data_IF_376493775032
#
_entry.id   IF_376493775032
#
_cell.length_a   1.000
_cell.length_b   1.000
_cell.length_c   1.000
_cell.angle_alpha   90.00
_cell.angle_beta   90.00
_cell.angle_gamma   90.00
#
_symmetry.space_group_name_H-M   'P 1'
#
loop_
_entity.id
_entity.type
_entity.pdbx_description
1 polymer ?
#
# COMPACT_ATOMS: atom_id res chain seq x y z
N UNK A 1 -17.05 -8.90 23.07
CA UNK A 1 -17.30 -9.93 22.05
C UNK A 1 -16.50 -9.64 20.90
N UNK A 2 -15.97 -8.53 20.25
CA UNK A 2 -15.33 -8.50 19.04
C UNK A 2 -13.44 -8.58 19.69
N UNK A 3 -13.27 -7.95 21.01
CA UNK A 3 -12.25 -8.33 21.36
C UNK A 3 -11.52 -10.10 21.63
N UNK A 4 -12.69 -10.46 22.06
CA UNK A 4 -12.33 -11.89 22.04
C UNK A 4 -12.22 -12.23 20.85
N UNK A 5 -12.81 -12.37 19.82
CA UNK A 5 -12.59 -12.43 18.20
C UNK A 5 -11.01 -12.47 18.05
N UNK A 6 -11.02 -11.14 18.16
CA UNK A 6 -9.76 -10.61 17.53
C UNK A 6 -8.42 -12.11 18.62
N UNK A 7 -8.75 -11.66 19.68
CA UNK A 7 -7.63 -11.98 20.89
C UNK A 7 -7.51 -13.46 20.09
N UNK A 8 -8.66 -14.45 20.22
CA UNK A 8 -9.07 -15.88 19.77
C UNK A 8 -7.93 -16.05 18.82
N UNK A 9 -8.45 -15.48 17.41
CA UNK A 9 -7.84 -15.83 15.84
C UNK A 9 -6.29 -15.29 16.39
N UNK A 10 -5.88 -14.20 17.04
CA UNK A 10 -4.41 -13.62 16.83
C UNK A 10 -3.34 -15.22 18.25
N UNK A 11 -4.05 -15.08 19.13
CA UNK A 11 -3.64 -16.00 19.90
C UNK A 11 -3.79 -17.65 19.65
N UNK A 12 -4.78 -18.23 19.14
CA UNK A 12 -5.04 -19.39 18.49
C UNK A 12 -4.06 -19.45 17.20
N UNK A 13 -3.62 -18.29 16.48
CA UNK A 13 -2.58 -18.20 15.68
C UNK A 13 -1.19 -19.15 15.95
N UNK A 14 -0.87 -18.31 17.27
CA UNK A 14 0.41 -18.62 17.59
C UNK A 14 1.24 -20.02 17.56
N UNK A 15 0.29 -20.98 17.67
CA UNK A 15 1.53 -22.60 17.36
C UNK A 15 1.25 -22.68 16.01
N UNK A 16 0.36 -22.41 14.99
CA UNK A 16 0.81 -22.30 13.76
C UNK A 16 1.80 -21.55 13.27
N UNK A 17 1.92 -19.77 13.68
CA UNK A 17 3.22 -19.09 13.35
C UNK A 17 4.53 -19.99 14.07
N UNK A 18 4.37 -20.62 14.79
CA UNK A 18 5.69 -21.12 15.46
C UNK A 18 6.42 -22.44 14.74
N UNK A 19 5.63 -23.33 14.31
CA UNK A 19 5.31 -24.16 12.82
C UNK A 19 5.86 -23.83 11.58
N UNK A 20 5.27 -22.29 11.17
CA UNK A 20 5.73 -21.95 9.50
C UNK A 20 5.78 -20.45 10.34
N UNK A 21 6.71 -20.04 9.45
CA UNK A 21 7.08 -18.49 9.44
C UNK A 21 6.35 -17.92 8.10
N UNK A 22 5.71 -18.62 7.08
CA UNK A 22 4.73 -18.25 6.35
C UNK A 22 3.27 -17.55 7.55
N UNK A 23 2.78 -18.47 8.36
CA UNK A 23 1.66 -18.18 8.77
C UNK A 23 1.81 -16.52 9.53
N UNK A 24 2.93 -16.76 10.28
CA UNK A 24 3.38 -15.44 11.04
C UNK A 24 3.38 -14.23 9.89
N UNK A 25 3.85 -14.33 8.90
CA UNK A 25 3.88 -13.32 7.70
C UNK A 25 2.51 -12.74 7.26
N UNK A 26 1.70 -13.67 7.29
CA UNK A 26 -0.29 -13.38 6.90
C UNK A 26 -0.77 -12.85 7.66
N UNK A 27 -0.33 -13.47 9.22
CA UNK A 27 -0.66 -12.36 10.09
C UNK A 27 -0.31 -11.45 10.31
N UNK A 28 0.82 -11.32 10.24
CA UNK A 28 1.43 -10.13 10.29
C UNK A 28 0.58 -8.79 8.92
N UNK A 29 0.63 -9.23 8.04
CA UNK A 29 -0.43 -8.37 6.89
C UNK A 29 -1.53 -8.23 7.19
N UNK A 30 -2.22 -9.16 7.03
CA UNK A 30 -3.90 -8.96 8.21
C UNK A 30 -3.77 -7.91 9.17
N UNK A 31 -2.98 -8.20 10.11
CA UNK A 31 -3.02 -7.08 11.30
C UNK A 31 -2.41 -5.83 11.00
N UNK A 32 -1.72 -5.86 10.15
CA UNK A 32 -1.49 -4.07 9.59
C UNK A 32 -2.29 -3.79 8.28
N UNK A 33 -2.99 -4.22 7.53
CA UNK A 33 -4.03 -3.91 6.41
C UNK A 33 -5.42 -3.52 6.80
N UNK A 34 -6.05 -4.86 7.59
CA UNK A 34 -7.33 -5.02 8.28
C UNK A 34 -7.36 -4.02 9.49
N UNK A 35 -6.51 -3.77 10.19
CA UNK A 35 -6.17 -3.67 11.59
C UNK A 35 -7.67 -3.84 12.42
N UNK A 36 -7.48 -5.40 12.60
CA UNK A 36 -9.07 -5.12 13.44
C UNK A 36 -9.36 -5.21 14.45
N UNK A 37 -7.85 -5.18 15.59
CA UNK A 37 -8.24 -4.90 16.86
C UNK A 37 -8.53 -3.65 17.09
N UNK A 38 -8.58 -2.37 15.94
CA UNK A 38 -8.96 -1.19 16.18
C UNK A 38 -10.80 -1.12 16.01
N UNK A 39 -11.06 -2.35 15.55
CA UNK A 39 -12.63 -2.38 15.43
C UNK A 39 -13.70 -2.97 16.67
N UNK A 40 -12.70 -3.30 17.77
CA UNK A 40 -12.64 -3.76 18.87
C UNK A 40 -13.27 -2.52 19.58
N UNK A 41 -14.40 -2.38 20.85
CA UNK A 41 -13.88 -1.51 21.86
C UNK A 41 -13.93 -1.70 22.92
N UNK A 42 -12.90 -2.38 23.53
CA UNK A 42 -12.43 -2.79 25.01
C UNK A 42 -11.18 -2.93 24.88
N UNK A 43 -10.27 -3.76 25.74
CA UNK A 43 -9.03 -3.74 25.84
C UNK A 43 -8.09 -4.63 24.41
N UNK A 44 -8.53 -5.34 23.53
CA UNK A 44 -8.19 -5.79 22.55
C UNK A 44 -7.30 -4.73 21.39
N UNK A 45 -8.38 -3.44 22.00
CA UNK A 45 -7.87 -2.11 21.04
C UNK A 45 -6.00 -1.94 21.20
N UNK A 46 -5.94 -2.07 22.40
CA UNK A 46 -4.41 -1.35 23.18
C UNK A 46 -3.59 -2.35 23.01
N UNK A 47 -3.87 -3.65 22.67
CA UNK A 47 -2.90 -4.62 22.93
C UNK A 47 -1.54 -5.18 21.66
N UNK A 48 -0.98 -4.88 21.73
CA UNK A 48 0.56 -5.31 21.12
C UNK A 48 0.30 -6.31 20.07
N UNK A 49 -1.13 -6.62 19.57
CA UNK A 49 -1.27 -7.91 18.97
C UNK A 49 0.19 -8.42 17.65
N UNK A 50 0.58 -6.90 16.95
CA UNK A 50 1.53 -6.79 16.18
C UNK A 50 3.15 -7.51 16.22
N UNK A 51 3.17 -6.74 17.27
CA UNK A 51 3.97 -7.37 18.34
C UNK A 51 4.69 -8.81 18.29
N UNK A 52 3.40 -9.29 19.50
CA UNK A 52 3.33 -10.86 19.67
C UNK A 52 3.77 -11.40 18.02
N UNK A 53 2.68 -11.37 17.17
CA UNK A 53 3.27 -12.08 15.74
C UNK A 53 4.57 -11.71 15.07
N UNK A 54 5.04 -10.48 15.42
CA UNK A 54 6.47 -10.52 14.76
C UNK A 54 7.27 -11.35 15.67
N UNK A 55 7.44 -11.50 16.96
CA UNK A 55 8.43 -12.06 18.02
C UNK A 55 7.95 -13.48 17.38
N UNK A 56 7.08 -13.99 17.68
CA UNK A 56 5.96 -15.05 16.98
C UNK A 56 7.20 -15.82 15.96
N UNK A 57 7.06 -14.89 14.98
CA UNK A 57 7.86 -15.22 13.32
C UNK A 57 8.87 -15.47 13.29
N UNK A 58 9.41 -14.14 13.75
CA UNK A 58 11.08 -14.17 14.07
C UNK A 58 11.86 -15.45 14.65
N UNK A 59 10.73 -15.85 15.77
CA UNK A 59 11.54 -17.16 16.34
C UNK A 59 11.38 -18.36 15.21
N UNK A 60 9.74 -18.26 15.03
CA UNK A 60 9.89 -19.59 13.59
C UNK A 60 10.93 -19.42 12.82
N UNK A 61 11.43 -18.32 12.11
CA UNK A 61 12.21 -18.28 11.24
C UNK A 61 13.58 -18.91 11.90
N UNK A 62 14.00 -18.70 12.84
CA UNK A 62 15.41 -19.28 13.71
C UNK A 62 14.94 -21.09 13.78
N UNK A 63 13.45 -21.67 14.19
CA UNK A 63 13.54 -22.76 14.63
C UNK A 63 13.58 -23.19 13.15
N UNK A 64 12.34 -22.85 12.09
CA UNK A 64 12.07 -23.19 11.29
C UNK A 64 13.05 -22.69 9.69
N UNK A 65 14.49 -22.47 9.81
CA UNK A 65 15.36 -22.16 8.99
C UNK A 65 15.61 -23.15 7.81
N UNK A 66 14.88 -24.32 7.91
CA UNK A 66 15.07 -24.80 6.55
C UNK A 66 13.74 -24.37 6.10
N UNK A 67 13.00 -23.84 5.88
CA UNK A 67 11.42 -22.96 5.25
C UNK A 67 11.91 -22.17 4.55
N UNK A 68 12.85 -21.43 4.58
CA UNK A 68 13.10 -20.20 4.60
C UNK A 68 14.62 -20.60 3.15
N UNK A 69 14.37 -19.17 2.59
CA UNK A 69 15.08 -19.31 1.05
C UNK A 69 16.47 -18.05 1.43
N UNK A 70 17.18 -17.96 0.60
CA UNK A 70 18.30 -16.96 0.63
C UNK A 70 18.10 -15.70 0.23
N UNK A 71 18.40 -14.81 1.07
CA UNK A 71 17.83 -13.37 0.77
C UNK A 71 18.22 -12.90 -1.17
N UNK A 72 16.94 -12.79 -1.48
CA UNK A 72 17.22 -12.43 -3.23
C UNK A 72 18.24 -10.87 -3.16
N UNK A 73 19.05 -11.41 -3.54
CA UNK A 73 20.06 -9.75 -3.89
C UNK A 73 19.85 -8.75 -4.63
N UNK A 74 18.19 -8.46 -5.43
CA UNK A 74 17.82 -7.98 -5.92
C UNK A 74 18.20 -6.27 -6.20
N UNK A 75 17.85 -5.44 -6.96
CA UNK A 75 18.23 -3.82 -6.78
C UNK A 75 17.68 -3.26 -5.94
N UNK A 76 15.87 -3.73 -6.32
CA UNK A 76 14.60 -3.13 -5.67
C UNK A 76 15.15 -3.89 -3.93
N UNK A 77 15.40 -4.88 -3.67
CA UNK A 77 15.55 -5.17 -2.18
C UNK A 77 16.93 -4.32 -1.26
N UNK A 78 17.79 -4.41 -2.13
CA UNK A 78 18.73 -3.63 -2.06
C UNK A 78 18.77 -1.70 -1.69
N UNK A 79 18.20 -1.59 -2.65
CA UNK A 79 17.45 0.19 -2.25
C UNK A 79 16.62 0.01 -0.95
N UNK A 80 15.08 -0.73 -1.35
CA UNK A 80 14.63 -0.69 0.49
C UNK A 80 15.10 -0.95 1.20
N UNK A 81 16.79 -2.03 1.62
CA UNK A 81 17.83 -1.81 2.75
C UNK A 81 17.93 -0.44 2.88
N UNK A 82 18.40 0.00 1.93
CA UNK A 82 19.04 1.47 1.88
C UNK A 82 18.16 2.14 2.77
N UNK A 83 17.27 2.35 1.81
CA UNK A 83 15.86 3.01 2.91
C UNK A 83 15.33 3.29 3.73
N UNK A 84 15.62 2.22 4.33
CA UNK A 84 15.05 1.64 5.94
C UNK A 84 16.55 2.03 6.70
N UNK A 85 17.47 1.41 6.26
CA UNK A 85 18.98 2.22 6.96
C UNK A 85 18.78 3.98 7.19
N UNK A 86 18.35 4.62 5.97
CA UNK A 86 18.40 5.80 5.85
C UNK A 86 17.26 6.31 7.00
N UNK A 87 16.36 5.66 6.83
CA UNK A 87 15.01 5.90 7.87
C UNK A 87 15.52 6.28 9.65
N UNK A 88 16.31 5.26 9.74
CA UNK A 88 17.48 5.54 11.14
C UNK A 88 18.70 6.68 11.52
N UNK A 89 18.91 7.61 10.35
CA UNK A 89 19.83 8.42 9.74
C UNK A 89 19.57 9.38 10.13
N UNK A 90 18.64 10.06 9.72
CA UNK A 90 17.40 11.20 9.77
C UNK A 90 16.93 12.00 11.34
N UNK A 91 16.86 10.91 11.79
CA UNK A 91 15.62 11.30 13.52
C UNK A 91 16.95 11.47 14.08
N UNK A 92 18.62 11.32 14.02
CA UNK A 92 19.45 11.76 14.92
C UNK A 92 19.62 13.76 14.62
N UNK A 93 18.94 13.97 13.47
CA UNK A 93 19.15 15.28 13.01
C UNK A 93 17.81 16.00 13.55
N UNK A 94 16.87 15.77 14.36
CA UNK A 94 15.32 15.97 14.66
C UNK A 94 15.83 16.99 15.25
N UNK A 95 14.77 18.43 14.98
CA UNK A 95 14.77 19.36 16.04
C UNK A 95 14.06 18.65 17.53
N UNK A 96 13.18 18.10 17.30
CA UNK A 96 12.17 16.61 18.45
C UNK A 96 12.78 15.77 18.42
N UNK A 97 13.95 15.45 19.33
CA UNK A 97 14.42 13.63 19.41
C UNK A 97 13.70 13.24 20.35
N UNK A 98 12.64 13.51 21.30
CA UNK A 98 11.73 13.05 21.95
C UNK A 98 10.86 12.27 21.28
N UNK A 99 10.41 13.31 20.37
CA UNK A 99 9.15 12.14 19.81
C UNK A 99 9.48 11.46 18.34
N UNK A 100 11.11 11.06 18.18
CA UNK A 100 11.38 10.37 17.57
C UNK A 100 11.16 8.89 17.35
N UNK A 101 11.52 8.50 18.53
CA UNK A 101 11.40 6.85 18.79
C UNK A 101 9.81 6.46 18.42
N UNK A 102 9.17 7.07 18.59
CA UNK A 102 7.72 6.55 18.48
C UNK A 102 7.16 6.40 16.78
N UNK A 103 7.56 7.42 16.63
CA UNK A 103 7.40 8.01 14.92
C UNK A 103 8.18 6.74 14.36
N UNK A 104 9.46 6.79 14.32
CA UNK A 104 10.15 5.91 14.22
C UNK A 104 9.94 4.51 13.53
N UNK A 105 9.71 3.60 15.22
CA UNK A 105 9.46 2.85 15.56
C UNK A 105 8.63 1.39 14.41
N UNK A 106 7.19 2.25 13.76
CA UNK A 106 5.97 1.86 12.95
C UNK A 106 6.91 1.53 11.67
N UNK A 107 7.24 2.71 10.85
CA UNK A 107 8.30 2.19 9.68
C UNK A 107 8.80 1.37 9.51
N UNK A 108 9.86 1.70 10.27
CA UNK A 108 10.96 0.54 10.27
C UNK A 108 10.23 -0.68 10.43
N UNK A 109 9.41 -1.28 11.35
CA UNK A 109 8.65 -2.51 11.70
C UNK A 109 7.75 -2.90 9.98
N UNK A 110 7.37 -2.24 9.73
CA UNK A 110 6.46 -2.12 8.41
C UNK A 110 7.51 -2.73 7.19
N UNK A 111 8.66 -1.79 7.28
CA UNK A 111 9.09 -2.35 5.81
C UNK A 111 10.31 -3.42 5.92
N UNK A 112 10.50 -3.93 7.73
CA UNK A 112 11.17 -4.55 8.10
C UNK A 112 10.51 -6.56 7.67
N UNK A 113 9.15 -5.72 7.85
CA UNK A 113 8.51 -6.83 7.58
C UNK A 113 8.29 -7.42 6.34
N UNK A 114 8.23 -6.30 5.73
CA UNK A 114 7.91 -7.02 3.92
C UNK A 114 9.30 -7.47 3.55
N UNK A 115 10.65 -7.12 3.99
CA UNK A 115 11.48 -7.38 3.50
C UNK A 115 12.16 -8.90 4.20
N UNK A 116 11.05 -9.38 5.44
CA UNK A 116 11.09 -10.64 6.02
C UNK A 116 10.43 -11.61 4.96
N UNK A 117 9.19 -10.61 4.67
CA UNK A 117 8.94 -11.97 3.15
C UNK A 117 9.66 -11.96 1.94
N UNK A 118 10.40 -11.64 1.46
CA UNK A 118 11.82 -11.96 0.16
C UNK A 118 12.09 -13.42 0.81
N UNK A 119 12.21 -13.37 2.37
CA UNK A 119 13.11 -15.00 3.10
C UNK A 119 12.28 -15.84 2.50
N UNK A 120 10.68 -15.52 3.44
CA UNK A 120 10.08 -16.29 3.51
C UNK A 120 9.29 -16.88 2.74
N UNK A 121 8.48 -16.49 1.50
CA UNK A 121 7.86 -16.56 0.41
C UNK A 121 9.00 -17.03 -0.60
N UNK A 122 9.40 -18.05 -0.81
CA UNK A 122 9.69 -19.01 -1.98
C UNK A 122 9.28 -19.67 -2.94
N UNK A 123 7.89 -19.78 -2.69
CA UNK A 123 6.97 -20.35 -3.81
C UNK A 123 6.00 -19.65 -4.20
N UNK A 124 5.41 -19.89 -5.91
CA UNK A 124 4.19 -19.49 -6.39
C UNK A 124 3.15 -19.86 -5.00
N UNK A 125 2.71 -20.39 -5.14
CA UNK A 125 1.46 -21.12 -3.48
C UNK A 125 1.48 -20.08 -2.19
N UNK A 126 2.90 -20.00 -2.08
CA UNK A 126 2.94 -19.03 -0.76
C UNK A 126 2.60 -17.50 -1.25
N UNK A 127 3.35 -17.36 -2.66
CA UNK A 127 2.70 -15.75 -3.17
C UNK A 127 1.30 -15.50 -3.34
N UNK A 128 0.58 -16.41 -3.57
CA UNK A 128 -1.06 -16.63 -4.19
C UNK A 128 -1.65 -16.40 -2.64
N UNK A 129 -1.26 -17.18 -1.62
CA UNK A 129 -1.99 -16.94 0.04
C UNK A 129 -1.08 -15.42 0.38
N UNK A 130 -0.15 -14.69 0.20
CA UNK A 130 0.12 -13.53 0.73
C UNK A 130 -0.41 -12.62 -0.06
N UNK A 131 -0.97 -12.52 -1.55
CA UNK A 131 -1.97 -11.62 -2.36
C UNK A 131 -3.10 -11.67 -1.72
N UNK A 132 -4.04 -12.97 -1.45
CA UNK A 132 -5.33 -12.97 -0.74
C UNK A 132 -5.33 -12.84 0.29
N UNK A 133 -4.66 -12.50 1.40
CA UNK A 133 -4.38 -12.11 2.56
C UNK A 133 -4.64 -10.26 2.18
N UNK A 134 -3.56 -9.95 1.54
CA UNK A 134 -3.11 -8.45 1.49
C UNK A 134 -4.71 -7.82 0.62
N UNK A 135 -5.58 -8.69 -0.56
CA UNK A 135 -6.74 -8.44 -1.03
C UNK A 135 -7.56 -8.38 -0.23
N UNK A 136 -8.10 -9.55 0.31
CA UNK A 136 -8.97 -9.93 1.41
C UNK A 136 -9.53 -9.12 2.70
N UNK A 137 -8.02 -8.39 3.20
CA UNK A 137 -7.66 -7.55 4.42
C UNK A 137 -8.71 -6.37 4.37
N UNK A 138 -8.27 -5.66 2.85
CA UNK A 138 -8.75 -4.29 2.51
C UNK A 138 -10.22 -4.39 1.66
N UNK A 139 -10.68 -5.94 1.17
CA UNK A 139 -11.94 -5.71 0.81
C UNK A 139 -12.78 -5.80 1.63
N UNK A 140 -12.50 -6.22 2.77
CA UNK A 140 -13.90 -5.75 3.87
C UNK A 140 -14.32 -4.61 4.10
N UNK A 141 -13.52 -3.68 3.86
CA UNK A 141 -13.78 -2.48 4.17
C UNK A 141 -14.60 -1.59 2.56
N UNK A 142 -13.67 -2.34 1.58
CA UNK A 142 -14.24 -2.00 -0.11
C UNK A 142 -15.74 -1.93 -0.13
N UNK A 143 -16.20 -3.70 0.43
CA UNK A 143 -17.71 -4.01 0.49
C UNK A 143 -18.21 -3.24 1.53
N UNK A 144 -17.94 -3.20 2.77
CA UNK A 144 -18.93 -2.80 3.81
C UNK A 144 -18.78 -0.99 3.48
N UNK A 145 -17.88 -0.52 2.85
CA UNK A 145 -17.82 0.91 2.39
C UNK A 145 -19.08 1.55 1.48
N UNK A 146 -18.96 -0.19 0.57
CA UNK A 146 -19.66 0.09 -1.16
C UNK A 146 -20.93 0.10 -0.35
N UNK A 147 -20.99 -1.01 -0.14
CA UNK A 147 -22.89 -1.05 0.87
C UNK A 147 -22.97 0.56 1.25
N UNK A 148 -22.54 1.11 1.89
CA UNK A 148 -22.80 1.59 2.91
C UNK A 148 -22.93 3.13 1.77
N UNK A 149 -21.94 3.09 0.64
CA UNK A 149 -22.27 4.54 -0.01
C UNK A 149 -23.73 4.55 -0.71
N UNK A 150 -24.00 2.88 -1.12
CA UNK A 150 -25.30 2.86 -1.91
C UNK A 150 -26.10 3.12 -1.27
N UNK A 151 -26.37 2.62 -0.20
CA UNK A 151 -27.32 2.53 0.87
C UNK A 151 -27.95 3.93 1.50
N UNK A 152 -26.75 4.78 1.63
CA UNK A 152 -26.84 6.39 1.90
C UNK A 152 -27.18 7.59 0.77
N UNK A 153 -27.00 6.65 -0.30
CA UNK A 153 -26.78 7.35 -1.76
C UNK A 153 -25.75 8.60 -2.19
N UNK A 154 -24.72 8.19 -0.98
CA UNK A 154 -23.21 8.78 -1.23
C UNK A 154 -23.57 10.34 -0.39
N UNK A 155 -24.53 10.01 0.37
CA UNK A 155 -24.96 11.41 1.43
C UNK A 155 -23.47 11.98 2.46
N UNK A 156 -23.12 10.34 2.90
CA UNK A 156 -22.15 10.32 3.77
C UNK A 156 -20.50 10.11 3.56
N UNK A 157 -19.89 10.20 4.27
CA UNK A 157 -18.48 9.83 3.89
C UNK A 157 -17.82 8.16 4.76
N UNK A 158 -16.90 7.84 3.93
CA UNK A 158 -16.93 6.33 4.12
C UNK A 158 -15.46 6.43 5.09
N UNK A 159 -15.77 5.72 5.85
CA UNK A 159 -14.30 6.27 7.05
C UNK A 159 -13.48 4.67 7.42
N UNK A 160 -12.54 4.52 7.68
CA UNK A 160 -11.70 3.26 7.71
C UNK A 160 -11.30 3.26 9.73
N UNK A 161 -11.22 1.70 9.53
CA UNK A 161 -11.22 1.04 11.28
C UNK A 161 -10.41 2.31 12.56
N UNK A 162 -9.41 3.15 11.61
CA UNK A 162 -8.14 3.39 12.55
C UNK A 162 -6.77 3.42 12.04
N UNK A 163 -5.88 3.65 12.85
CA UNK A 163 -4.33 3.50 12.27
C UNK A 163 -4.21 3.99 10.47
N UNK A 164 -3.01 3.46 9.68
CA UNK A 164 -2.78 3.84 8.44
C UNK A 164 -3.97 4.44 7.54
N UNK A 165 -5.40 3.72 7.42
CA UNK A 165 -6.37 3.82 6.77
C UNK A 165 -7.81 4.70 7.70
N UNK A 166 -7.45 4.99 9.08
CA UNK A 166 -8.53 5.69 9.37
C UNK A 166 -9.09 6.93 8.93
N UNK A 167 -8.75 8.16 8.48
CA UNK A 167 -9.02 8.80 7.49
C UNK A 167 -10.03 8.08 6.11
N UNK A 168 -11.26 8.94 5.86
CA UNK A 168 -11.68 8.48 4.64
C UNK A 168 -10.54 8.40 3.66
N UNK A 169 -9.55 9.28 3.38
CA UNK A 169 -8.43 9.36 2.01
C UNK A 169 -7.66 8.37 2.08
N UNK A 170 -6.99 8.12 3.32
CA UNK A 170 -6.25 6.73 3.08
C UNK A 170 -6.82 5.37 2.86
N UNK A 171 -7.90 5.45 3.07
CA UNK A 171 -8.62 4.12 2.98
C UNK A 171 -9.12 4.14 1.63
N UNK A 172 -9.78 5.06 1.31
CA UNK A 172 -9.93 5.13 -0.10
C UNK A 172 -8.79 4.99 -1.45
N UNK A 173 -7.55 5.72 -1.45
CA UNK A 173 -6.19 5.30 -2.00
C UNK A 173 -5.84 3.64 -2.07
N UNK A 174 -6.07 3.04 -0.33
CA UNK A 174 -5.44 1.53 -0.11
C UNK A 174 -6.54 0.53 -0.94
N UNK A 175 -8.36 1.43 -0.97
CA UNK A 175 -8.92 0.65 -2.02
C UNK A 175 -8.48 0.65 -3.61
N UNK A 176 -7.98 1.89 -3.38
CA UNK A 176 -7.67 1.97 -5.46
C UNK A 176 -6.52 1.10 -5.72
N UNK A 177 -5.59 0.89 -5.02
CA UNK A 177 -4.53 0.04 -4.81
C UNK A 177 -4.87 -1.23 -4.83
N UNK A 178 -5.62 -1.52 -4.02
CA UNK A 178 -6.44 -2.78 -4.23
C UNK A 178 -7.39 -3.61 -5.11
N UNK A 179 -7.53 -2.78 -5.99
CA UNK A 179 -8.26 -3.12 -7.21
C UNK A 179 -7.97 -4.05 -8.45
N UNK A 180 -6.78 -3.63 -8.78
CA UNK A 180 -5.62 -4.37 -9.49
C UNK A 180 -5.64 -5.67 -8.99
N UNK A 181 -5.38 -5.96 -7.64
CA UNK A 181 -4.63 -7.01 -7.47
C UNK A 181 -6.06 -8.26 -6.68
N UNK A 182 -7.09 -7.66 -6.89
CA UNK A 182 -8.04 -8.14 -6.71
C UNK A 182 -8.66 -8.73 -8.56
N UNK A 183 -8.29 -7.80 -9.89
CA UNK A 183 -8.71 -8.03 -11.03
C UNK A 183 -7.27 -9.39 -11.21
N UNK A 184 -6.30 -9.31 -10.72
CA UNK A 184 -5.64 -10.62 -11.17
C UNK A 184 -6.07 -11.52 -10.56
N UNK A 185 -6.84 -11.80 -9.11
CA UNK A 185 -7.35 -12.66 -8.82
C UNK A 185 -8.21 -13.64 -9.39
N UNK A 186 -9.29 -12.61 -9.89
CA UNK A 186 -10.58 -12.90 -11.06
C UNK A 186 -10.08 -13.45 -12.21
N UNK A 187 -9.01 -12.89 -12.91
CA UNK A 187 -8.52 -13.40 -13.99
C UNK A 187 -7.76 -14.95 -14.08
N UNK A 188 -7.36 -15.33 -12.78
CA UNK A 188 -6.55 -16.52 -12.29
C UNK A 188 -7.40 -17.43 -11.71
N UNK A 189 -8.32 -17.44 -11.38
CA UNK A 189 -9.47 -18.05 -10.61
C UNK A 189 -10.41 -18.99 -11.43
N UNK A 190 -10.36 -20.05 -11.46
CA UNK A 190 -11.80 -21.01 -12.11
C UNK A 190 -13.38 -21.06 -11.35
N UNK A 191 -12.95 -21.12 -10.26
CA UNK A 191 -14.21 -21.04 -9.47
C UNK A 191 -15.35 -19.59 -9.38
N UNK A 192 -16.09 -20.24 -10.24
CA UNK A 192 -17.35 -19.09 -11.00
C UNK A 192 -17.70 -17.97 -9.75
N UNK A 193 -17.73 -18.57 -8.15
CA UNK A 193 -17.92 -18.11 -6.87
C UNK A 193 -17.10 -17.27 -6.74
N UNK A 194 -15.87 -16.88 -6.72
CA UNK A 194 -14.75 -16.36 -6.82
C UNK A 194 -14.91 -15.51 -7.58
N UNK A 195 -14.89 -15.87 -9.12
CA UNK A 195 -15.23 -14.82 -9.70
C UNK A 195 -15.93 -13.53 -9.19
N UNK A 196 -17.34 -13.92 -8.90
CA UNK A 196 -18.36 -12.97 -8.79
C UNK A 196 -17.93 -12.41 -7.46
N UNK A 197 -17.20 -12.94 -6.55
CA UNK A 197 -16.92 -12.33 -5.17
C UNK A 197 -15.83 -11.10 -5.65
N UNK A 198 -14.86 -11.37 -6.34
CA UNK A 198 -13.97 -10.61 -6.95
C UNK A 198 -14.62 -9.18 -7.79
N UNK A 199 -15.50 -9.77 -8.50
CA UNK A 199 -16.15 -8.32 -9.19
C UNK A 199 -16.82 -7.73 -8.06
N UNK A 200 -17.93 -8.46 -7.63
CA UNK A 200 -18.14 -7.26 -6.62
C UNK A 200 -17.57 -6.79 -5.69
N UNK A 201 -16.53 -7.42 -5.23
CA UNK A 201 -15.28 -6.78 -4.56
C UNK A 201 -14.69 -5.27 -5.35
N UNK A 202 -14.26 -5.51 -6.28
CA UNK A 202 -14.05 -4.45 -7.41
C UNK A 202 -14.91 -3.28 -7.61
N UNK A 203 -16.04 -3.29 -7.97
CA UNK A 203 -17.00 -2.81 -8.14
C UNK A 203 -17.56 -1.56 -6.55
N UNK A 204 -17.58 -2.72 -5.53
CA UNK A 204 -17.73 -2.04 -4.47
C UNK A 204 -16.87 -1.23 -3.40
N UNK A 205 -15.24 -1.49 -3.95
CA UNK A 205 -14.50 -1.01 -3.58
C UNK A 205 -14.44 0.23 -4.49
N UNK A 206 -14.87 0.24 -5.81
CA UNK A 206 -14.76 1.35 -6.54
C UNK A 206 -15.43 2.54 -5.60
N UNK A 207 -16.96 2.13 -5.39
CA UNK A 207 -17.74 3.07 -5.35
C UNK A 207 -17.42 3.47 -3.80
N UNK A 208 -16.84 2.89 -2.72
CA UNK A 208 -16.81 2.86 -1.44
C UNK A 208 -15.57 4.30 -1.42
N UNK A 209 -14.32 3.85 -2.61
CA UNK A 209 -13.64 5.03 -3.06
C UNK A 209 -14.16 6.18 -3.34
N UNK A 210 -14.93 5.97 -4.39
CA UNK A 210 -15.43 7.32 -4.53
C UNK A 210 -16.53 8.36 -3.51
N UNK A 211 -17.08 7.43 -2.66
CA UNK A 211 -18.30 7.79 -1.78
C UNK A 211 -17.50 7.99 -0.19
N UNK A 212 -16.06 8.08 -0.15
CA UNK A 212 -15.25 8.53 0.42
C UNK A 212 -15.13 10.22 0.24
N UNK A 213 -15.26 10.64 -0.91
CA UNK A 213 -15.13 11.76 -1.51
C UNK A 213 -13.79 12.31 -1.30
N UNK A 214 -12.79 11.91 -1.59
CA UNK A 214 -11.45 11.76 -1.52
C UNK A 214 -10.99 12.04 -3.20
N UNK A 215 -10.67 13.62 -3.46
CA UNK A 215 -9.79 14.22 -4.42
C UNK A 215 -8.70 13.26 -4.79
N UNK A 216 -8.01 13.26 -4.23
CA UNK A 216 -6.59 12.39 -4.70
C UNK A 216 -6.83 10.58 -4.83
N UNK A 217 -7.94 10.04 -4.18
CA UNK A 217 -8.10 9.47 -4.65
C UNK A 217 -8.98 8.57 -5.93
N UNK A 218 -9.72 9.78 -6.20
CA UNK A 218 -10.26 9.93 -7.45
C UNK A 218 -9.38 10.37 -8.52
N UNK A 219 -8.26 11.08 -8.39
CA UNK A 219 -7.41 11.31 -9.52
C UNK A 219 -5.92 9.62 -9.90
N UNK A 220 -6.31 8.99 -8.49
CA UNK A 220 -5.37 7.91 -8.39
C UNK A 220 -6.55 6.96 -9.10
N UNK A 221 -7.81 7.17 -9.36
CA UNK A 221 -8.61 5.87 -9.52
C UNK A 221 -8.59 6.19 -11.51
N UNK A 222 -8.83 7.50 -11.52
CA UNK A 222 -8.58 7.68 -13.24
C UNK A 222 -7.34 7.52 -13.65
N UNK A 223 -6.23 7.48 -12.95
CA UNK A 223 -4.93 6.80 -13.23
C UNK A 223 -5.15 5.45 -13.47
N UNK A 224 -5.39 4.81 -12.50
CA UNK A 224 -5.31 3.14 -12.93
C UNK A 224 -6.40 2.75 -13.80
N UNK A 225 -7.73 3.22 -14.06
CA UNK A 225 -8.12 2.85 -15.03
C UNK A 225 -8.27 3.38 -16.22
N UNK A 226 -7.13 4.74 -16.62
CA UNK A 226 -6.57 4.48 -18.32
C UNK A 226 -5.95 3.35 -18.15
N UNK A 227 -4.39 3.24 -17.25
CA UNK A 227 -3.65 2.04 -17.50
C UNK A 227 -4.24 0.65 -17.28
N UNK A 228 -5.24 0.39 -16.76
CA UNK A 228 -5.95 -0.80 -16.98
C UNK A 228 -6.46 -0.95 -18.24
N UNK A 229 -7.17 0.17 -19.13
CA UNK A 229 -7.56 0.36 -20.33
C UNK A 229 -6.27 -0.28 -21.20
N UNK A 230 -5.20 0.77 -21.19
CA UNK A 230 -3.75 0.47 -21.82
C UNK A 230 -3.39 -0.82 -21.94
N UNK A 231 -3.61 -1.65 -20.65
CA UNK A 231 -3.49 -3.31 -20.41
C UNK A 231 -3.86 -3.92 -20.94
N UNK A 232 -5.31 -3.84 -21.01
CA UNK A 232 -6.82 -4.58 -21.64
C UNK A 232 -6.76 -4.79 -23.56
N UNK A 233 -7.17 -6.40 -23.19
CA UNK A 233 -7.26 -6.93 -24.46
C UNK A 233 -8.42 -6.55 -25.49
N UNK A 234 -9.46 -5.95 -25.30
CA UNK A 234 -10.73 -5.36 -25.20
C UNK A 234 -10.85 -3.74 -24.71
N UNK A 235 -10.14 -2.75 -25.22
CA UNK A 235 -9.46 -1.36 -24.94
C UNK A 235 -11.30 -0.83 -25.37
N UNK A 236 -11.76 -0.98 -26.98
CA UNK A 236 -12.96 -0.77 -27.80
C UNK A 236 -14.05 -0.89 -26.42
N UNK A 237 -14.06 -2.29 -26.21
CA UNK A 237 -15.43 -2.01 -25.21
C UNK A 237 -15.26 -1.42 -24.01
N UNK A 238 -14.39 -1.50 -23.30
CA UNK A 238 -13.87 -1.16 -21.82
C UNK A 238 -14.29 0.48 -22.15
N UNK A 239 -13.75 0.96 -23.28
CA UNK A 239 -13.90 2.62 -23.42
C UNK A 239 -15.36 3.00 -23.54
N UNK A 240 -16.18 2.18 -24.70
CA UNK A 240 -17.38 2.51 -24.71
C UNK A 240 -18.26 2.41 -23.47
N UNK A 241 -17.82 1.62 -22.73
CA UNK A 241 -18.35 1.41 -21.10
C UNK A 241 -17.76 2.33 -19.91
N UNK A 242 -16.85 2.53 -19.98
CA UNK A 242 -16.16 3.92 -19.73
C UNK A 242 -17.22 5.08 -19.61
N UNK A 243 -17.02 5.41 -21.24
CA UNK A 243 -17.91 6.59 -21.63
C UNK A 243 -19.39 6.52 -21.14
N UNK A 244 -20.02 5.28 -21.29
CA UNK A 244 -21.83 5.33 -20.50
C UNK A 244 -21.53 5.55 -19.36
N UNK A 245 -20.62 4.90 -18.19
CA UNK A 245 -20.70 5.36 -17.27
C UNK A 245 -20.02 6.18 -16.51
N UNK A 246 -19.51 6.95 -17.24
CA UNK A 246 -19.04 8.59 -16.49
C UNK A 246 -20.24 9.33 -16.00
N UNK A 247 -21.40 9.36 -17.41
CA UNK A 247 -22.23 10.68 -17.16
C UNK A 247 -23.27 9.61 -15.71
N UNK A 248 -23.42 8.58 -15.94
CA UNK A 248 -24.80 7.96 -14.94
C UNK A 248 -24.13 8.65 -13.62
N UNK A 249 -22.86 7.69 -13.48
CA UNK A 249 -22.03 8.18 -12.13
C UNK A 249 -21.87 9.74 -11.36
N UNK A 250 -21.96 10.94 -12.49
CA UNK A 250 -22.01 12.09 -12.57
C UNK A 250 -23.58 12.15 -11.75
N UNK A 251 -24.89 11.95 -12.68
CA UNK A 251 -25.72 12.24 -12.54
C UNK A 251 -26.74 11.54 -11.31
N UNK A 252 -25.94 10.23 -10.61
CA UNK A 252 -25.96 9.98 -9.15
C UNK A 252 -25.35 10.66 -8.16
N UNK A 253 -24.21 11.60 -8.28
CA UNK A 253 -23.79 11.90 -7.24
C UNK A 253 -24.71 13.37 -6.32
N UNK A 254 -24.34 12.98 -5.43
CA UNK A 254 -25.19 14.40 -3.87
C UNK A 254 -24.43 15.77 -4.57
N UNK A 255 -25.28 16.76 -4.38
CA UNK A 255 -24.96 17.89 -4.83
C UNK A 255 -23.53 18.63 -4.06
N UNK A 256 -23.67 18.04 -2.56
CA UNK A 256 -22.45 18.22 -1.60
C UNK A 256 -21.63 17.33 -2.38
N UNK A 257 -21.34 16.14 -3.38
CA UNK A 257 -20.39 15.76 -3.89
C UNK A 257 -19.56 16.58 -4.87
N UNK A 258 -20.89 17.01 -5.58
CA UNK A 258 -20.13 17.92 -6.92
C UNK A 258 -19.86 19.36 -6.62
N UNK A 259 -20.27 19.86 -5.15
CA UNK A 259 -19.55 21.30 -4.95
C UNK A 259 -17.93 20.75 -4.10
N UNK A 260 -17.71 20.34 -4.12
CA UNK A 260 -16.49 19.55 -3.59
C UNK A 260 -15.63 19.55 -4.52
N UNK A 261 -16.06 18.60 -5.50
CA UNK A 261 -15.58 18.63 -6.71
C UNK A 261 -14.98 19.88 -7.83
N UNK A 262 -16.12 20.32 -7.90
CA UNK A 262 -15.88 22.07 -8.20
C UNK A 262 -15.32 23.18 -7.88
N UNK A 263 -14.90 23.01 -6.33
CA UNK A 263 -13.65 23.69 -5.84
C UNK A 263 -12.53 23.54 -6.29
N UNK A 264 -12.53 22.04 -7.12
CA UNK A 264 -10.73 22.36 -7.50
C UNK A 264 -10.85 23.86 -8.43
N UNK A 265 -11.89 24.47 -9.21
CA UNK A 265 -11.06 25.58 -10.20
C UNK A 265 -10.88 26.93 -9.56
N UNK A 266 -10.75 26.72 -8.00
CA UNK A 266 -10.98 27.92 -6.70
C UNK A 266 -9.76 27.78 -5.93
N UNK A 267 -8.60 26.65 -5.71
CA UNK A 267 -7.72 26.47 -4.90
C UNK A 267 -7.50 27.33 -3.76
N UNK A 268 -7.24 29.03 -4.03
CA UNK A 268 -6.60 29.55 -3.35
C UNK A 268 -7.47 30.04 -2.11
N UNK A 269 -8.87 29.76 -2.83
CA UNK A 269 -10.25 30.16 -1.38
C UNK A 269 -10.35 28.33 -0.59
N UNK A 270 -9.67 27.47 -1.41
CA UNK A 270 -9.84 26.29 -0.11
C UNK A 270 -8.40 26.21 0.63
N UNK A 271 -9.28 26.35 1.75
CA UNK A 271 -8.42 26.53 3.20
C UNK A 271 -7.42 24.91 3.13
N UNK A 272 -8.17 23.89 3.25
CA UNK A 272 -8.09 22.65 2.78
C UNK A 272 -6.51 22.57 1.78
N UNK A 273 -6.53 23.07 0.35
CA UNK A 273 -5.78 22.94 -0.18
C UNK A 273 -4.11 24.19 -0.04
N UNK A 274 -4.95 25.22 0.35
CA UNK A 274 -3.88 26.09 0.80
C UNK A 274 -3.02 25.41 2.39
N UNK A 275 -3.70 25.17 3.12
CA UNK A 275 -2.74 24.21 4.38
C UNK A 275 -1.90 23.14 3.94
N UNK A 276 -2.30 22.46 2.80
CA UNK A 276 -1.48 21.32 2.14
C UNK A 276 -0.20 22.66 1.45
N UNK A 277 -0.34 23.38 0.70
CA UNK A 277 0.53 23.96 0.15
C UNK A 277 1.77 25.03 1.35
N UNK A 278 1.14 25.17 2.18
CA UNK A 278 2.05 25.47 3.50
C UNK A 278 3.02 24.65 3.91
N UNK A 279 1.98 23.66 3.98
CA UNK A 279 2.44 22.24 4.76
C UNK A 279 4.14 21.36 3.63
N UNK A 280 3.62 22.06 2.21
CA UNK A 280 4.58 21.56 1.39
C UNK A 280 5.78 22.84 1.15
N UNK A 281 5.51 24.08 1.29
CA UNK A 281 6.75 24.78 1.29
C UNK A 281 7.46 24.52 2.70
N UNK A 282 7.27 24.33 4.10
CA UNK A 282 6.87 23.67 5.02
C UNK A 282 8.53 22.93 5.20
N UNK A 283 8.15 21.73 4.48
CA UNK A 283 8.89 20.91 3.99
C UNK A 283 10.17 20.99 3.21
N UNK A 284 9.64 21.72 1.93
CA UNK A 284 10.60 22.45 1.13
C UNK A 284 11.85 23.33 1.92
N UNK A 285 11.70 24.38 2.93
CA UNK A 285 12.37 25.18 3.56
C UNK A 285 12.99 24.30 4.41
N UNK A 286 12.21 23.20 5.05
CA UNK A 286 13.38 22.15 6.44
C UNK A 286 14.07 21.30 5.70
N UNK A 287 14.26 20.89 4.28
CA UNK A 287 15.00 20.31 3.46
C UNK A 287 16.25 20.82 2.88
N UNK A 288 15.86 22.23 2.78
CA UNK A 288 16.77 23.24 2.17
C UNK A 288 17.57 23.16 3.59
N UNK A 289 17.25 24.02 4.42
CA UNK A 289 18.09 24.45 6.00
C UNK A 289 18.46 22.85 6.37
N UNK A 290 18.15 22.33 6.60
CA UNK A 290 18.79 20.52 6.94
C UNK A 290 19.61 19.97 5.39
N UNK A 291 19.83 20.50 4.43
CA UNK A 291 20.69 19.56 3.57
C UNK A 291 21.47 18.80 3.96
N UNK A 292 21.81 18.00 3.23
CA UNK A 292 20.78 16.93 2.50
C UNK A 292 20.11 15.57 3.13
N UNK A 293 20.03 16.02 4.71
CA UNK A 293 19.44 14.86 5.63
C UNK A 293 17.59 14.86 5.73
N UNK A 294 17.68 16.19 6.21
CA UNK A 294 15.91 16.45 6.59
C UNK A 294 15.87 16.81 7.94
N UNK A 295 15.34 16.68 8.90
CA UNK A 295 14.81 16.90 10.34
C UNK A 295 14.11 15.81 11.27
N UNK A 296 14.24 14.74 10.58
CA UNK A 296 13.65 13.57 11.30
C UNK A 296 12.08 13.61 10.84
N UNK A 297 11.41 12.62 11.67
CA UNK A 297 9.83 12.29 11.41
C UNK A 297 8.73 13.05 12.09
N UNK A 298 9.60 14.09 13.56
CA UNK A 298 8.74 15.09 13.75
C UNK A 298 8.91 16.35 12.97
N UNK A 299 8.90 16.75 12.09
CA UNK A 299 8.99 18.10 11.38
C UNK A 299 7.91 18.77 11.24
N UNK A 300 6.59 18.03 11.77
CA UNK A 300 5.31 18.77 11.80
C UNK A 300 4.50 19.37 13.14
N UNK A 301 5.91 19.80 13.90
CA UNK A 301 5.56 20.80 14.83
C UNK A 301 5.22 21.95 14.77
N UNK A 302 4.69 23.07 16.16
CA UNK A 302 4.65 24.13 15.94
C UNK A 302 5.68 24.76 15.93
N UNK A 303 6.48 24.25 16.70
CA UNK A 303 7.96 25.27 16.89
C UNK A 303 8.60 25.05 15.07
N UNK A 304 8.89 23.87 14.76
CA UNK A 304 9.61 24.33 13.19
C UNK A 304 8.51 24.70 12.13
N UNK A 305 7.29 24.94 12.60
CA UNK A 305 6.14 25.93 11.25
C UNK A 305 6.44 27.23 11.49
N UNK A 306 6.94 27.79 13.23
CA UNK A 306 7.34 29.07 13.17
C UNK A 306 8.10 29.29 12.92
N UNK A 307 9.31 28.58 12.58
CA UNK A 307 10.58 28.95 11.71
C UNK A 307 10.39 28.53 10.26
N UNK A 308 9.86 28.11 9.59
CA UNK A 308 9.85 27.68 8.16
C UNK A 308 8.61 27.66 7.27
N UNK A 309 7.40 27.67 8.14
CA UNK A 309 6.02 27.58 7.66
C UNK A 309 5.68 29.63 7.18
N UNK A 310 4.89 29.46 5.48
CA UNK A 310 4.66 30.92 5.68
C UNK A 310 3.41 31.14 6.26
N UNK A 311 2.42 30.43 6.91
CA UNK A 311 1.64 30.31 8.13
C UNK A 311 1.74 29.21 8.85
N UNK A 312 2.66 29.88 9.80
CA UNK A 312 3.04 29.91 11.33
C UNK A 312 1.80 28.63 12.49
N UNK A 313 0.96 28.99 11.84
CA UNK A 313 -0.48 28.67 12.83
C UNK A 313 -1.09 27.97 11.87
N UNK A 314 -1.16 27.72 11.03
CA UNK A 314 -1.89 26.13 10.32
C UNK A 314 -0.84 24.81 10.26
N UNK A 315 -0.33 24.48 11.23
CA UNK A 315 0.43 23.11 11.40
C UNK A 315 -0.46 22.26 11.10
N UNK A 316 0.44 21.45 9.92
CA UNK A 316 -0.70 20.27 9.26
C UNK A 316 0.94 19.31 8.77
N UNK A 317 0.38 17.79 8.31
CA UNK A 317 0.94 16.85 7.96
C UNK A 317 0.93 17.49 6.57
N UNK A 318 2.24 17.00 5.97
CA UNK A 318 2.49 17.64 4.54
C UNK A 318 1.59 16.97 3.51
N UNK A 319 0.63 15.59 3.79
CA UNK A 319 -0.29 15.26 3.42
C UNK A 319 -0.03 14.70 1.56
N UNK A 320 1.35 14.90 1.31
CA UNK A 320 1.91 14.27 0.39
C UNK A 320 3.02 13.49 0.48
N UNK A 321 3.13 11.99 0.02
CA UNK A 321 4.52 11.16 0.22
C UNK A 321 5.76 11.64 0.06
N UNK A 322 5.25 12.70 -0.85
CA UNK A 322 7.02 13.28 -1.46
C UNK A 322 7.25 14.02 -0.55
N UNK A 323 6.62 15.10 0.01
CA UNK A 323 6.83 16.29 0.50
C UNK A 323 7.14 15.85 2.20
N UNK A 324 6.13 14.33 2.15
CA UNK A 324 6.48 13.91 3.73
C UNK A 324 8.10 13.36 3.70
N UNK A 325 8.39 12.41 3.05
CA UNK A 325 9.60 11.69 3.04
C UNK A 325 10.55 13.32 3.05
N UNK A 326 10.31 14.35 1.80
CA UNK A 326 11.48 15.17 1.64
C UNK A 326 11.42 16.12 3.20
N UNK A 327 10.60 16.27 3.54
CA UNK A 327 10.62 17.39 5.43
C UNK A 327 11.41 16.05 5.89
N UNK A 328 10.66 15.21 6.01
CA UNK A 328 11.41 13.75 7.54
C UNK A 328 13.09 13.21 6.65
N UNK A 329 13.52 12.97 5.81
CA UNK A 329 14.68 12.49 5.71
C UNK A 329 15.56 12.98 4.59
N UNK A 330 14.95 14.30 3.89
CA UNK A 330 15.42 15.09 3.26
C UNK A 330 15.85 14.93 1.45
N UNK A 331 16.67 15.39 1.25
CA UNK A 331 16.53 15.01 -0.58
C UNK A 331 17.09 13.35 -0.31
N UNK A 332 18.23 13.21 0.17
CA UNK A 332 18.88 12.07 -0.01
C UNK A 332 17.73 10.60 0.31
N UNK A 333 16.52 10.74 1.22
CA UNK A 333 15.42 9.97 1.39
C UNK A 333 14.76 9.84 0.41
N UNK A 334 14.38 11.38 -0.02
CA UNK A 334 13.22 11.74 -1.55
C UNK A 334 13.99 10.41 -2.00
N UNK A 335 15.19 10.95 -3.05
CA UNK A 335 15.59 10.10 -4.06
C UNK A 335 15.83 8.54 -3.60
N UNK A 336 16.13 8.11 -1.93
CA UNK A 336 16.18 6.68 -2.48
C UNK A 336 14.50 6.03 -1.46
N UNK A 337 13.75 7.14 -1.63
CA UNK A 337 12.33 6.42 -1.70
C UNK A 337 11.58 6.56 -3.38
N UNK A 338 12.02 6.92 -3.81
CA UNK A 338 12.08 7.33 -5.46
C UNK A 338 12.61 5.68 -6.19
N UNK A 339 13.79 5.40 -5.64
CA UNK A 339 14.30 4.34 -6.43
C UNK A 339 13.79 3.14 -5.83
N UNK A 340 13.67 3.23 -4.71
CA UNK A 340 12.60 2.10 -4.24
C UNK A 340 11.66 1.70 -4.67
N UNK A 341 10.56 2.68 -5.44
CA UNK A 341 9.57 2.36 -6.70
C UNK A 341 10.10 2.50 -7.73
N UNK A 342 10.96 3.09 -8.07
CA UNK A 342 11.51 2.66 -9.77
C UNK A 342 11.83 1.48 -9.62
N UNK A 343 12.70 0.93 -9.02
CA UNK A 343 13.12 -0.23 -9.03
C UNK A 343 12.35 -1.47 -9.12
N UNK A 344 10.82 -1.65 -8.07
CA UNK A 344 10.08 -2.45 -8.25
C UNK A 344 9.28 -2.02 -9.60
N UNK A 345 9.10 -0.93 -10.50
CA UNK A 345 9.28 -0.74 -11.66
C UNK A 345 9.58 -1.74 -12.54
N UNK A 346 10.95 -1.48 -12.92
CA UNK A 346 12.21 -2.11 -13.59
C UNK A 346 11.77 -3.22 -13.10
N UNK A 347 11.78 -4.23 -12.04
CA UNK A 347 11.23 -5.71 -12.48
C UNK A 347 10.19 -6.17 -13.08
N UNK A 348 8.79 -5.32 -12.65
CA UNK A 348 7.48 -5.59 -13.46
C UNK A 348 7.72 -5.67 -14.92
N UNK A 349 8.81 -4.12 -15.39
CA UNK A 349 8.78 -4.21 -16.82
C UNK A 349 9.18 -5.42 -17.54
N UNK A 350 10.63 -6.18 -16.75
CA UNK A 350 11.66 -6.83 -16.90
C UNK A 350 10.71 -8.27 -17.19
N UNK A 351 9.66 -9.02 -15.94
CA UNK A 351 8.70 -9.60 -15.74
C UNK A 351 7.83 -9.23 -17.08
N UNK A 352 7.33 -8.91 -17.28
CA UNK A 352 6.22 -8.48 -18.46
C UNK A 352 6.86 -8.74 -20.19
N UNK A 353 8.24 -7.99 -20.03
CA UNK A 353 8.91 -8.72 -20.84
C UNK A 353 9.50 -10.20 -21.36
N UNK A 354 9.66 -10.67 -20.31
CA UNK A 354 10.09 -12.19 -20.18
C UNK A 354 9.05 -13.19 -20.40
N UNK A 355 7.69 -12.87 -20.43
CA UNK A 355 6.99 -13.24 -20.16
C UNK A 355 5.68 -13.48 -21.28
N UNK A 356 6.23 -12.67 -21.88
CA UNK A 356 5.14 -11.72 -22.99
C UNK A 356 4.50 -13.01 -23.92
N UNK A 357 5.62 -13.86 -24.57
CA UNK A 357 5.02 -15.30 -25.24
C UNK A 357 5.45 -16.27 -24.39
N UNK A 358 5.08 -16.57 -23.28
CA UNK A 358 5.53 -17.83 -22.28
C UNK A 358 3.90 -18.18 -22.03
N UNK A 359 3.34 -19.41 -22.47
CA UNK A 359 1.63 -19.43 -21.87
C UNK A 359 1.53 -20.05 -20.87
N UNK A 360 2.90 -20.85 -20.23
CA UNK A 360 2.76 -21.16 -18.89
C UNK A 360 2.83 -19.61 -17.68
N UNK A 361 3.35 -18.96 -18.06
CA UNK A 361 3.98 -17.54 -17.13
C UNK A 361 2.58 -16.54 -17.63
N UNK A 362 1.89 -16.72 -17.96
CA UNK A 362 0.70 -15.89 -18.20
C UNK A 362 0.11 -15.12 -16.50
N UNK A 363 0.39 -16.33 -15.74
CA UNK A 363 0.04 -15.57 -14.13
C UNK A 363 0.90 -14.36 -13.83
N UNK A 364 2.41 -14.84 -13.96
CA UNK A 364 3.05 -13.72 -13.41
C UNK A 364 2.56 -12.20 -14.17
N UNK A 365 2.97 -12.38 -16.12
CA UNK A 365 2.81 -11.45 -16.29
C UNK A 365 1.33 -10.84 -15.99
N UNK A 366 0.68 -11.08 -15.86
CA UNK A 366 -0.63 -10.92 -15.35
C UNK A 366 -0.86 -10.30 -13.78
N UNK A 367 0.04 -10.56 -13.14
CA UNK A 367 0.45 -9.95 -11.37
C UNK A 367 1.11 -8.60 -11.72
N UNK A 368 2.27 -9.18 -12.86
CA UNK A 368 3.30 -7.94 -12.87
C UNK A 368 2.52 -6.86 -13.42
N UNK A 369 1.48 -6.99 -14.42
CA UNK A 369 0.68 -5.88 -15.06
C UNK A 369 -0.48 -5.24 -14.02
N UNK A 370 -1.27 -5.94 -12.88
CA UNK A 370 -2.01 -5.69 -12.27
C UNK A 370 -1.19 -4.87 -10.95
N UNK A 371 0.05 -5.36 -10.40
CA UNK A 371 1.58 -4.34 -9.52
C UNK A 371 1.70 -3.30 -10.06
N UNK A 372 2.04 -3.24 -11.48
CA UNK A 372 2.26 -1.88 -12.27
C UNK A 372 0.99 -1.04 -11.85
N UNK A 373 -0.07 -1.17 -12.31
CA UNK A 373 -1.53 -0.67 -12.09
C UNK A 373 -1.06 0.09 -10.48
N UNK A 374 -1.06 -0.97 -9.50
CA UNK A 374 -1.14 -0.26 -8.40
C UNK A 374 -0.26 0.60 -7.58
N UNK A 375 0.92 0.33 -8.51
CA UNK A 375 2.30 1.34 -8.35
C UNK A 375 1.84 2.73 -8.50
N UNK A 376 1.05 2.70 -9.89
CA UNK A 376 0.45 4.10 -10.22
C UNK A 376 -0.42 4.95 -9.24
N UNK A 377 -1.49 3.71 -9.00
CA UNK A 377 -2.23 4.39 -8.42
C UNK A 377 -1.68 5.16 -6.91
N UNK A 378 -0.52 3.98 -6.14
CA UNK A 378 -0.03 4.70 -4.92
C UNK A 378 0.58 5.95 -5.29
N UNK A 379 1.54 5.98 -6.48
CA UNK A 379 2.26 7.27 -6.55
C UNK A 379 1.08 8.53 -7.07
N UNK A 380 0.66 8.52 -8.06
CA UNK A 380 -0.40 9.72 -8.47
C UNK A 380 -1.24 9.95 -7.26
N UNK A 381 -1.65 9.07 -6.06
CA UNK A 381 -2.92 9.57 -5.30
C UNK A 381 -2.18 10.01 -3.96
N UNK A 382 -0.94 9.22 -3.70
CA UNK A 382 -0.23 9.51 -2.72
C UNK A 382 0.31 10.76 -2.71
N UNK A 383 0.77 11.34 -4.10
CA UNK A 383 1.02 12.37 -3.76
C UNK A 383 0.25 13.50 -2.98
N UNK A 384 -0.73 13.42 -3.23
CA UNK A 384 -2.33 14.59 -2.34
C UNK A 384 -2.82 13.99 -0.90
N UNK A 385 -2.08 12.32 -0.50
CA UNK A 385 -2.33 11.77 0.86
C UNK A 385 -0.92 11.11 1.87
N UNK A 386 -1.52 11.36 2.71
CA UNK A 386 0.15 10.85 4.03
C UNK A 386 -0.58 9.76 3.66
N UNK A 387 0.74 8.75 2.86
CA UNK A 387 0.35 7.15 2.87
C UNK A 387 1.65 7.01 2.56
N UNK A 388 3.08 7.56 3.37
CA UNK A 388 4.41 7.14 2.71
C UNK A 388 4.78 5.83 3.75
N UNK A 389 4.41 5.81 5.30
CA UNK A 389 4.68 3.94 5.74
C UNK A 389 3.98 3.13 5.55
N UNK A 390 2.71 3.21 4.45
CA UNK A 390 1.73 2.55 4.69
C UNK A 390 2.16 1.27 3.97
N UNK A 391 1.63 -0.17 4.79
CA UNK A 391 2.72 -1.41 4.33
C UNK A 391 2.08 -2.04 3.20
N UNK A 392 0.98 -2.06 2.19
CA UNK A 392 0.80 -2.36 1.02
C UNK A 392 1.25 -1.89 -0.41
N UNK A 393 2.14 -0.50 -0.43
CA UNK A 393 3.31 -0.31 -1.18
C UNK A 393 4.72 -1.20 -1.05
N UNK A 394 4.93 -1.33 -0.08
CA UNK A 394 6.30 -1.89 0.73
C UNK A 394 5.82 -3.42 0.08
N UNK A 395 4.64 -3.90 0.14
CA UNK A 395 4.39 -5.19 -0.01
C UNK A 395 4.48 -5.47 -1.94
N UNK A 396 4.27 -4.57 -2.66
CA UNK A 396 4.06 -4.21 -4.06
C UNK A 396 5.70 -4.70 -5.01
N UNK A 397 6.45 -3.66 -3.79
CA UNK A 397 7.88 -3.68 -4.29
C UNK A 397 8.64 -5.02 -4.02
N UNK A 398 7.95 -5.71 -2.44
CA UNK A 398 8.57 -7.32 -2.21
C UNK A 398 7.93 -8.11 -3.56
N UNK A 399 6.67 -7.82 -3.30
CA UNK A 399 5.87 -8.78 -4.90
C UNK A 399 6.79 -9.02 -6.34
N UNK A 400 7.41 -7.83 -6.75
CA UNK A 400 8.03 -7.15 -7.74
C UNK A 400 9.63 -8.06 -7.32
N UNK A 401 10.38 -8.37 -6.27
CA UNK A 401 11.36 -9.38 -6.15
C UNK A 401 11.05 -10.60 -6.24
N UNK A 402 10.14 -11.00 -5.41
CA UNK A 402 9.98 -12.30 -5.20
C UNK A 402 9.11 -13.04 -6.80
N UNK A 403 8.84 -11.79 -7.81
CA UNK A 403 7.92 -12.79 -8.35
C UNK A 403 8.96 -12.69 -9.81
N UNK A 404 10.13 -11.61 -9.94
CA UNK A 404 10.92 -11.92 -10.68
C UNK A 404 12.11 -13.15 -10.75
N UNK A 405 12.00 -13.50 -9.17
CA UNK A 405 12.84 -14.28 -9.14
C UNK A 405 12.22 -15.81 -9.40
N UNK A 406 10.59 -15.97 -9.13
CA UNK A 406 9.68 -16.90 -9.20
C UNK A 406 9.99 -17.02 -11.04
N UNK A 407 9.71 -16.35 -11.38
CA UNK A 407 10.20 -15.95 -13.05
C UNK A 407 11.33 -16.66 -14.05
N UNK A 408 12.26 -15.99 -13.42
CA UNK A 408 13.87 -16.43 -13.83
C UNK A 408 13.81 -17.89 -13.51
N UNK A 409 13.72 -18.87 -12.56
CA UNK A 409 13.86 -20.03 -11.89
C UNK A 409 12.85 -21.10 -12.82
N UNK A 410 11.38 -20.52 -13.06
CA UNK A 410 10.34 -21.39 -13.93
C UNK A 410 11.17 -20.81 -15.67
N UNK A 411 12.10 -20.36 -15.91
CA UNK A 411 12.62 -19.81 -16.94
C UNK A 411 13.69 -20.61 -17.27
N UNK A 412 14.80 -20.91 -16.54
CA UNK A 412 15.64 -21.50 -16.55
C UNK A 412 15.89 -23.17 -16.44
N UNK A 413 14.33 -23.39 -15.65
CA UNK A 413 14.13 -24.58 -15.76
C UNK A 413 13.45 -25.17 -17.05
N UNK A 414 13.08 -24.66 -17.76
CA UNK A 414 12.16 -24.85 -19.15
C UNK A 414 13.38 -24.57 -20.07
N UNK A 415 14.34 -24.32 -19.61
CA UNK A 415 15.84 -24.12 -20.78
C UNK A 415 17.19 -25.48 -20.41
N UNK A 416 16.55 -25.36 -18.88
CA UNK A 416 17.53 -26.59 -18.94
C UNK A 416 17.14 -27.71 -17.92
N UNK A 417 16.65 -28.93 -18.49
CA UNK A 417 15.44 -29.56 -17.83
C UNK A 417 17.07 -30.65 -16.82
N UNK A 418 17.88 -30.95 -17.10
CA UNK A 418 18.96 -31.49 -16.33
C UNK A 418 19.29 -30.76 -15.10
N UNK A 419 19.29 -29.47 -14.69
CA UNK A 419 19.97 -29.32 -14.59
C UNK A 419 19.36 -29.16 -12.46
N UNK A 420 18.00 -29.59 -12.57
CA UNK A 420 17.89 -29.76 -10.89
C UNK A 420 18.20 -31.32 -10.24
N UNK A 421 18.44 -32.32 -11.13
CA UNK A 421 18.64 -33.42 -10.67
C UNK A 421 19.79 -33.89 -9.87
N UNK A 422 20.85 -32.29 -9.78
CA UNK A 422 22.19 -32.72 -9.12
C UNK A 422 22.11 -31.66 -7.95
N UNK A 423 21.03 -30.92 -7.63
CA UNK A 423 20.89 -30.46 -6.32
C UNK A 423 19.46 -30.62 -5.10
#
# INVERSE_FOLDING_TARGET
MRDLIVALIVFGSLPFILRTPLTGLLMWAWLGLMNPHRLAYGWAGDMPFAQIVVLCTLLSMFFNSKQLISFPSDRASRALILFVLWLGVSPLFSFRPELEFERWIQPVKVVFMALVALVIVGERAQLQKLLWVLVLSLAFFGIKGGIFTIASGGSFRVFGPGGAIADNNSLALALVMMIPLFRYLQMHTETIWIKRFSLAGIVLSAISAIGSQSRGAFLAMAAIGVFLWLKSRKKGLIGVMALAALPIAWLLMPEKWSERMTTIQNYEQDGSAMGRINAWITAWNVAVDRFPIGSGFAFDTADVYMRYAPDPTNVLVAHSIYFQILGQHGFVGLILFLIVIGMAWVNFRSILRSTKNQPNLIWAHDLAAMCQVSLIGYSVGGAFLNMTYFDLPYYIVVISVILKRLVNTDLETVQNPTALSKA
#
